data_IF_079074634370
#
_entry.id   IF_079074634370
#
_cell.length_a   1.000
_cell.length_b   1.000
_cell.length_c   1.000
_cell.angle_alpha   90.00
_cell.angle_beta   90.00
_cell.angle_gamma   90.00
#
_symmetry.space_group_name_H-M   'P 1'
#
loop_
_entity.id
_entity.type
_entity.pdbx_description
1 polymer ?
#
# COMPACT_ATOMS: atom_id res chain seq x y z
N UNK A 1 -27.65 -5.69 32.96
CA UNK A 1 -26.68 -4.90 32.51
C UNK A 1 -25.66 -5.78 31.60
N UNK A 2 -26.24 -5.52 30.45
CA UNK A 2 -25.56 -6.63 29.50
C UNK A 2 -24.43 -6.13 28.94
N UNK A 3 -23.68 -6.38 29.08
CA UNK A 3 -22.28 -5.16 28.72
C UNK A 3 -22.13 -5.86 26.80
N UNK A 4 -22.59 -4.98 26.04
CA UNK A 4 -22.70 -4.89 24.39
C UNK A 4 -20.84 -4.43 24.02
N UNK A 5 -20.17 -5.70 24.05
CA UNK A 5 -18.65 -5.46 23.82
C UNK A 5 -18.68 -5.63 22.09
N UNK A 6 -19.52 -6.41 21.50
CA UNK A 6 -19.84 -6.46 20.19
C UNK A 6 -19.64 -4.74 19.43
N UNK A 7 -20.20 -4.04 19.12
CA UNK A 7 -20.04 -2.82 19.09
C UNK A 7 -18.93 -1.86 18.78
N UNK A 8 -18.18 -1.83 19.74
CA UNK A 8 -16.91 -1.62 19.68
C UNK A 8 -15.94 -2.08 18.48
N UNK A 9 -15.81 -3.02 18.39
CA UNK A 9 -14.62 -4.15 17.42
C UNK A 9 -15.12 -4.00 15.90
N UNK A 10 -16.73 -3.63 15.76
CA UNK A 10 -17.18 -3.44 14.33
C UNK A 10 -16.99 -2.30 13.61
N UNK A 11 -16.90 -1.75 15.19
CA UNK A 11 -16.44 0.16 14.23
C UNK A 11 -15.46 0.01 13.30
N UNK A 12 -14.18 -0.54 14.47
CA UNK A 12 -12.58 -0.56 14.67
C UNK A 12 -12.45 -0.74 13.54
N UNK A 13 -13.18 -2.44 13.26
CA UNK A 13 -11.83 -2.87 11.88
C UNK A 13 -13.11 -2.56 10.37
N UNK A 14 -14.00 -1.36 10.68
CA UNK A 14 -14.51 -0.90 9.60
C UNK A 14 -13.54 -0.02 9.46
N UNK A 15 -13.14 1.25 10.28
CA UNK A 15 -12.21 2.34 10.16
C UNK A 15 -11.10 1.76 9.54
N UNK A 16 -10.59 0.58 10.05
CA UNK A 16 -9.52 0.00 9.94
C UNK A 16 -9.33 -0.20 8.03
N UNK A 17 -10.66 -0.79 7.68
CA UNK A 17 -10.60 -1.30 6.01
C UNK A 17 -10.69 -0.13 5.15
N UNK A 18 -11.81 1.09 5.73
CA UNK A 18 -12.01 2.34 5.03
C UNK A 18 -10.07 3.23 4.60
N UNK A 19 -9.37 2.70 5.53
CA UNK A 19 -8.38 3.32 5.78
C UNK A 19 -7.49 2.79 4.92
N UNK A 20 -7.23 1.66 4.65
CA UNK A 20 -6.77 0.14 4.06
C UNK A 20 -7.16 1.10 2.54
N UNK A 21 -8.46 1.05 2.25
CA UNK A 21 -8.99 1.37 1.32
C UNK A 21 -8.52 3.17 0.59
N UNK A 22 -8.40 3.80 1.28
CA UNK A 22 -7.75 5.28 1.18
C UNK A 22 -6.49 4.65 0.69
N UNK A 23 -5.66 4.63 1.33
CA UNK A 23 -4.41 4.59 0.86
C UNK A 23 -4.11 3.91 -0.59
N UNK A 24 -4.76 2.74 -0.43
CA UNK A 24 -4.90 2.18 -1.99
C UNK A 24 -4.88 3.50 -3.37
N UNK A 25 -6.05 3.79 -2.88
CA UNK A 25 -6.32 4.58 -3.78
C UNK A 25 -5.37 5.64 -3.89
N UNK A 26 -5.00 6.04 -3.00
CA UNK A 26 -3.65 7.63 -2.27
C UNK A 26 -2.03 6.88 -3.35
N UNK A 27 -2.17 5.56 -2.54
CA UNK A 27 -0.86 4.86 -3.61
C UNK A 27 -0.58 4.82 -4.98
N UNK A 28 -1.78 4.99 -5.76
CA UNK A 28 -2.21 4.49 -7.31
C UNK A 28 -2.01 6.02 -7.93
N UNK A 29 -2.54 6.90 -7.11
CA UNK A 29 -2.92 8.38 -7.70
C UNK A 29 -1.53 8.85 -7.75
N UNK A 30 -0.42 8.51 -6.70
CA UNK A 30 0.67 9.19 -6.64
C UNK A 30 1.51 8.75 -7.22
N UNK A 31 1.36 7.51 -7.54
CA UNK A 31 2.60 6.44 -8.70
C UNK A 31 2.37 7.12 -9.87
N UNK A 32 0.76 7.39 -10.40
CA UNK A 32 0.65 8.22 -11.80
C UNK A 32 0.98 9.36 -11.58
N UNK A 33 0.78 10.25 -10.65
CA UNK A 33 1.30 11.71 -10.27
C UNK A 33 2.66 11.75 -10.45
N UNK A 34 3.88 10.88 -10.22
CA UNK A 34 5.18 11.11 -10.49
C UNK A 34 5.90 10.61 -11.25
N UNK A 35 5.05 10.14 -12.21
CA UNK A 35 5.29 9.67 -13.58
C UNK A 35 5.63 7.92 -13.92
N UNK A 36 4.85 7.17 -13.14
CA UNK A 36 4.96 5.64 -13.53
C UNK A 36 3.82 5.50 -14.83
N UNK A 37 4.48 5.01 -15.70
CA UNK A 37 4.03 4.52 -16.97
C UNK A 37 3.04 3.24 -17.35
N UNK A 38 3.23 2.32 -16.44
CA UNK A 38 3.08 1.27 -15.98
C UNK A 38 1.40 1.17 -15.11
N UNK A 39 0.29 0.64 -15.43
CA UNK A 39 -0.73 1.08 -14.88
C UNK A 39 -1.19 0.08 -13.40
N UNK A 40 -1.33 0.47 -12.54
CA UNK A 40 -1.09 -0.14 -11.11
C UNK A 40 -2.60 -0.32 -10.45
N UNK A 41 -3.85 0.25 -11.45
CA UNK A 41 -5.06 0.06 -10.93
C UNK A 41 -5.76 -0.77 -10.50
N UNK A 42 -5.09 -2.24 -11.14
CA UNK A 42 -5.11 -3.72 -10.39
C UNK A 42 -5.38 -3.36 -8.81
N UNK A 43 -4.28 -2.42 -8.10
CA UNK A 43 -4.34 -2.58 -6.82
C UNK A 43 -5.25 -1.91 -5.79
N UNK A 44 -6.30 -1.27 -6.68
CA UNK A 44 -7.37 -0.66 -6.12
C UNK A 44 -8.40 -1.68 -5.58
N UNK A 45 -8.73 -2.95 -6.94
CA UNK A 45 -9.50 -3.78 -7.06
C UNK A 45 -9.02 -5.34 -5.82
N UNK A 46 -7.86 -4.91 -5.08
CA UNK A 46 -7.10 -5.92 -4.39
C UNK A 46 -7.56 -5.46 -2.79
N UNK A 47 -8.39 -6.80 -1.98
CA UNK A 47 -8.95 -6.78 -0.92
C UNK A 47 -7.90 -7.09 0.55
N UNK A 48 -7.93 -6.61 1.88
CA UNK A 48 -7.30 -6.97 2.16
C UNK A 48 -5.90 -6.24 2.89
N UNK A 49 -4.97 -6.60 3.87
CA UNK A 49 -3.90 -5.73 4.40
C UNK A 49 -2.85 -5.75 3.13
N UNK A 50 -2.65 -6.67 2.35
CA UNK A 50 -1.57 -6.84 1.47
C UNK A 50 -2.03 -6.64 -0.29
N UNK A 51 -0.94 -6.20 -0.92
CA UNK A 51 -1.02 -6.44 -2.12
C UNK A 51 0.02 -7.06 -3.01
N UNK A 52 -0.49 -7.49 -4.63
CA UNK A 52 0.76 -7.29 -5.49
C UNK A 52 1.02 -6.01 -5.74
N UNK A 53 2.31 -5.68 -5.96
CA UNK A 53 2.48 -4.27 -6.41
C UNK A 53 2.36 -4.12 -8.40
N UNK A 54 3.32 -5.40 -8.44
CA UNK A 54 3.49 -5.72 -9.87
C UNK A 54 5.16 -5.57 -9.87
N UNK A 55 6.02 -4.86 -8.89
CA UNK A 55 7.53 -4.55 -9.04
C UNK A 55 8.20 -6.20 -9.25
N UNK A 56 9.05 -6.16 -10.11
CA UNK A 56 9.99 -7.68 -10.01
C UNK A 56 10.83 -7.84 -9.02
N UNK A 57 11.49 -8.61 -8.85
CA UNK A 57 12.54 -8.82 -7.91
C UNK A 57 13.74 -8.27 -7.62
N UNK A 58 14.08 -7.93 -8.74
CA UNK A 58 15.21 -6.79 -8.90
C UNK A 58 15.17 -5.46 -8.79
N UNK A 59 13.96 -4.72 -8.78
CA UNK A 59 12.96 -3.73 -8.59
C UNK A 59 12.72 -3.51 -7.01
N UNK A 60 12.47 -4.14 -6.58
CA UNK A 60 12.54 -4.98 -5.13
C UNK A 60 13.67 -4.89 -4.65
N UNK A 61 14.55 -5.03 -4.86
CA UNK A 61 16.29 -4.91 -4.21
C UNK A 61 17.07 -3.99 -4.18
N UNK A 62 16.62 -3.08 -5.62
CA UNK A 62 16.63 -1.77 -5.83
C UNK A 62 16.45 -0.76 -4.62
N UNK A 63 14.79 -1.24 -4.53
CA UNK A 63 14.10 -0.24 -3.43
C UNK A 63 14.80 -0.26 -1.74
N UNK A 64 15.49 -1.60 -1.77
CA UNK A 64 16.06 -1.90 -0.42
C UNK A 64 17.21 -1.72 -0.27
N UNK A 65 18.36 -1.25 -1.29
CA UNK A 65 19.13 -0.87 -1.17
C UNK A 65 19.28 0.86 -1.53
N UNK A 66 18.46 1.36 -2.36
CA UNK A 66 18.65 2.95 -2.68
C UNK A 66 18.08 3.71 -1.83
N UNK A 67 16.91 3.15 -0.93
CA UNK A 67 15.86 3.37 -0.06
C UNK A 67 15.46 2.95 0.76
N UNK A 68 15.85 2.18 1.37
CA UNK A 68 15.53 1.59 2.58
C UNK A 68 14.01 1.18 2.74
N UNK A 69 13.92 0.69 1.54
CA UNK A 69 12.03 0.12 1.81
C UNK A 69 12.10 -1.27 1.22
N UNK A 70 11.52 -1.59 2.39
CA UNK A 70 11.18 -3.22 2.46
C UNK A 70 10.20 -4.01 2.12
N UNK A 71 10.29 -4.88 0.45
CA UNK A 71 9.35 -5.63 0.44
C UNK A 71 9.55 -6.82 0.47
N UNK A 72 8.28 -7.98 -0.17
CA UNK A 72 8.75 -9.59 -0.11
C UNK A 72 9.00 -9.63 -1.84
N UNK A 73 9.95 -9.74 -2.19
CA UNK A 73 10.51 -10.26 -3.41
C UNK A 73 9.51 -10.52 -4.61
N UNK A 74 8.37 -11.39 -4.24
CA UNK A 74 7.65 -11.48 -4.83
C UNK A 74 6.68 -10.14 -5.71
N UNK A 75 6.75 -9.10 -4.86
CA UNK A 75 6.65 -7.99 -5.60
C UNK A 75 5.01 -7.62 -4.23
N UNK A 76 4.85 -8.60 -3.12
CA UNK A 76 4.18 -8.04 -2.15
C UNK A 76 4.50 -7.44 -1.44
N UNK A 77 3.39 -6.68 -0.98
CA UNK A 77 3.81 -5.25 -0.39
C UNK A 77 2.61 -5.19 1.11
N UNK A 78 2.84 -4.78 2.27
CA UNK A 78 1.45 -4.57 3.41
C UNK A 78 1.28 -3.22 2.93
N UNK A 79 -0.24 -2.82 2.20
CA UNK A 79 -0.53 -1.69 2.25
C UNK A 79 -0.99 -1.03 3.35
N UNK A 80 -1.71 -2.07 4.47
CA UNK A 80 -1.53 -1.17 6.16
C UNK A 80 -0.68 -0.66 6.84
N UNK A 81 0.46 -0.93 6.90
CA UNK A 81 2.00 0.06 6.85
C UNK A 81 1.95 1.22 6.30
N UNK A 82 1.40 1.61 5.41
CA UNK A 82 1.76 3.09 4.12
C UNK A 82 0.81 3.79 5.22
N UNK A 83 0.99 4.97 5.24
CA UNK A 83 0.86 6.07 6.14
C UNK A 83 0.86 7.20 4.97
N UNK A 84 0.13 8.34 5.72
CA UNK A 84 0.13 9.81 5.14
C UNK A 84 1.96 10.25 4.74
N UNK A 85 2.50 10.20 6.45
CA UNK A 85 3.97 10.49 6.20
C UNK A 85 4.80 10.07 4.85
N UNK A 86 4.53 8.73 4.71
CA UNK A 86 5.46 7.94 4.23
C UNK A 86 5.02 7.06 2.93
N UNK A 87 3.93 7.55 1.95
CA UNK A 87 3.32 7.40 0.78
C UNK A 87 4.10 7.99 -0.05
N UNK A 88 4.24 9.72 -0.08
CA UNK A 88 5.12 9.85 -1.12
C UNK A 88 6.36 9.73 -1.36
N UNK A 89 7.18 9.59 -0.21
CA UNK A 89 8.51 8.89 -0.20
C UNK A 89 8.80 7.63 -1.10
N UNK A 90 7.76 6.55 -0.60
CA UNK A 90 7.40 5.33 -0.78
C UNK A 90 7.36 5.14 -2.76
N UNK A 91 6.35 5.90 -3.24
CA UNK A 91 5.86 6.31 -4.55
C UNK A 91 6.76 6.80 -5.37
N UNK A 92 7.55 8.25 -4.96
CA UNK A 92 8.72 8.51 -5.57
C UNK A 92 9.73 7.27 -6.12
N UNK A 93 9.89 6.80 -4.53
CA UNK A 93 11.26 5.83 -4.76
C UNK A 93 10.52 4.47 -5.50
N UNK A 94 9.24 4.55 -5.55
CA UNK A 94 9.00 3.41 -6.88
C UNK A 94 9.33 3.65 -8.30
N UNK A 95 8.93 4.83 -8.58
CA UNK A 95 8.61 5.40 -10.04
C UNK A 95 10.36 5.20 -9.98
N UNK A 96 11.07 5.48 -9.27
CA UNK A 96 13.06 5.62 -9.75
C UNK A 96 13.10 4.23 -10.08
N UNK A 97 12.51 2.93 -9.88
CA UNK A 97 13.01 2.02 -9.58
C UNK A 97 12.10 1.10 -11.11
N UNK A 98 10.65 1.72 -11.49
CA UNK A 98 10.15 1.35 -12.38
C UNK A 98 11.07 1.23 -13.80
#
# INVERSE_FOLDING_TARGET
MTLNFAKSGENELTEMRERIKKMRHLFVQLLKEYGAEQDFSFIIEQNGMFSFSGLTGEQVDRLKEEFAIYAVRSGRINVAGITEDNIHYLCESIVKVL
#
